data_IF_144094681816
#
_entry.id   IF_144094681816
#
_cell.length_a   1.000
_cell.length_b   1.000
_cell.length_c   1.000
_cell.angle_alpha   90.00
_cell.angle_beta   90.00
_cell.angle_gamma   90.00
#
_symmetry.space_group_name_H-M   'P 1'
#
loop_
_entity.id
_entity.type
_entity.pdbx_description
1 polymer ?
#
# COMPACT_ATOMS: atom_id res chain seq x y z
N UNK A 1 6.74 -16.19 9.35
CA UNK A 1 6.06 -15.53 9.40
C UNK A 1 4.55 -15.81 8.87
N UNK A 2 3.94 -14.58 9.64
CA UNK A 2 2.26 -14.93 8.92
C UNK A 2 2.32 -14.23 7.82
N UNK A 3 2.44 -13.53 7.42
CA UNK A 3 2.70 -12.44 5.82
C UNK A 3 2.73 -13.32 5.01
N UNK A 4 3.19 -14.55 4.41
CA UNK A 4 3.45 -15.10 3.50
C UNK A 4 4.21 -14.49 2.31
N UNK A 5 4.31 -15.25 0.82
CA UNK A 5 4.48 -14.73 -0.22
C UNK A 5 6.48 -14.37 -0.24
N UNK A 6 6.67 -13.50 -1.10
CA UNK A 6 7.68 -13.07 -1.03
C UNK A 6 8.29 -11.57 -0.73
N UNK A 7 7.57 -11.04 0.44
CA UNK A 7 7.45 -10.22 1.55
C UNK A 7 8.73 -10.85 2.30
N UNK A 8 8.69 -12.12 2.71
CA UNK A 8 9.59 -12.94 3.96
C UNK A 8 10.42 -13.01 3.71
N UNK A 9 11.22 -13.23 2.51
CA UNK A 9 12.66 -12.31 1.78
C UNK A 9 12.98 -11.34 2.16
N UNK A 10 12.06 -10.08 2.15
CA UNK A 10 12.56 -8.99 2.49
C UNK A 10 12.77 -8.83 3.99
N UNK A 11 12.79 -9.51 4.92
CA UNK A 11 12.65 -9.40 6.17
C UNK A 11 14.05 -9.64 7.09
N UNK A 12 14.50 -8.51 7.60
CA UNK A 12 15.80 -8.51 8.17
C UNK A 12 15.59 -9.87 9.26
N UNK A 13 16.24 -10.71 9.37
CA UNK A 13 16.48 -11.55 10.55
C UNK A 13 17.58 -10.98 11.42
N UNK A 14 17.16 -11.69 12.85
CA UNK A 14 17.98 -11.60 14.23
C UNK A 14 18.42 -12.72 13.94
N UNK A 15 19.83 -13.02 14.47
CA UNK A 15 20.41 -14.30 15.06
C UNK A 15 20.15 -14.60 16.50
N UNK A 16 20.19 -15.89 16.64
CA UNK A 16 20.31 -16.26 18.27
C UNK A 16 21.26 -15.72 19.10
N UNK A 17 21.44 -15.51 20.00
CA UNK A 17 22.95 -15.05 20.85
C UNK A 17 23.33 -16.36 21.88
N UNK A 18 24.93 -16.17 21.91
CA UNK A 18 25.82 -16.55 23.06
C UNK A 18 25.78 -18.53 22.52
N UNK A 19 25.39 -18.59 23.38
CA UNK A 19 25.39 -20.54 23.20
C UNK A 19 24.44 -21.36 21.71
N UNK A 20 23.40 -20.34 22.24
CA UNK A 20 22.12 -20.46 21.41
C UNK A 20 22.52 -20.59 19.94
N UNK A 21 23.33 -19.81 19.59
CA UNK A 21 23.94 -19.52 17.99
C UNK A 21 24.64 -20.52 17.35
N UNK A 22 24.70 -21.58 16.81
CA UNK A 22 25.67 -22.92 16.41
C UNK A 22 25.37 -22.42 14.69
N UNK A 23 26.41 -21.92 14.10
CA UNK A 23 25.94 -21.69 12.65
C UNK A 23 26.62 -22.75 11.98
N UNK A 24 27.37 -23.82 12.56
CA UNK A 24 28.25 -24.98 12.13
C UNK A 24 27.37 -26.24 11.97
N UNK A 25 26.79 -26.51 13.53
CA UNK A 25 25.79 -27.08 13.42
C UNK A 25 23.83 -27.14 12.50
N UNK A 26 23.54 -25.55 12.54
CA UNK A 26 22.05 -25.66 11.54
C UNK A 26 22.13 -25.99 10.15
N UNK A 27 20.96 -26.82 10.29
CA UNK A 27 20.57 -27.42 9.16
C UNK A 27 19.48 -26.32 8.47
N UNK A 28 18.64 -25.73 8.99
CA UNK A 28 17.97 -24.71 8.92
C UNK A 28 17.65 -23.23 9.67
N UNK A 29 17.37 -22.00 8.90
CA UNK A 29 17.11 -20.75 9.18
C UNK A 29 16.49 -20.83 10.61
N UNK A 30 15.71 -21.93 11.44
CA UNK A 30 14.99 -22.06 12.07
C UNK A 30 16.25 -22.30 13.67
N UNK A 31 17.08 -22.75 13.04
CA UNK A 31 18.12 -23.05 13.91
C UNK A 31 19.12 -22.05 14.34
N UNK A 32 19.24 -20.72 13.56
CA UNK A 32 19.74 -19.98 14.05
C UNK A 32 19.20 -18.55 13.94
N UNK A 33 18.36 -18.12 13.66
CA UNK A 33 17.19 -16.98 13.88
C UNK A 33 16.38 -17.20 14.73
N UNK A 34 16.48 -16.04 15.37
CA UNK A 34 15.59 -15.87 16.72
C UNK A 34 14.48 -14.86 16.79
N UNK A 35 14.31 -13.94 15.67
CA UNK A 35 13.13 -12.95 15.24
C UNK A 35 13.33 -12.41 13.96
N UNK A 36 12.77 -11.38 13.76
CA UNK A 36 12.97 -10.67 12.71
C UNK A 36 12.41 -9.28 13.03
N UNK A 37 13.06 -7.88 12.15
CA UNK A 37 12.64 -6.70 12.52
C UNK A 37 11.47 -6.64 11.98
N UNK A 38 10.59 -6.04 12.13
CA UNK A 38 9.07 -5.93 12.12
C UNK A 38 9.17 -5.25 10.61
N UNK A 39 8.35 -5.62 9.38
CA UNK A 39 8.23 -5.08 8.06
C UNK A 39 7.34 -4.28 7.62
N UNK A 40 6.29 -4.56 8.42
CA UNK A 40 5.24 -3.34 8.32
C UNK A 40 4.61 -3.34 10.11
N UNK A 41 3.71 -2.21 10.00
CA UNK A 41 2.76 -2.05 11.32
C UNK A 41 1.60 -2.57 11.40
N UNK A 42 1.07 -3.10 10.54
CA UNK A 42 -0.23 -3.45 10.19
C UNK A 42 -0.25 -5.31 10.85
N UNK A 43 0.82 -5.94 10.45
CA UNK A 43 0.84 -7.26 11.53
C UNK A 43 1.12 -7.13 12.46
N UNK A 44 1.78 -6.51 13.23
CA UNK A 44 1.80 -6.07 14.59
C UNK A 44 0.41 -5.69 15.44
N UNK A 45 -0.65 -4.79 14.78
CA UNK A 45 -1.86 -4.42 14.67
C UNK A 45 -2.49 -5.43 14.94
N UNK A 46 -2.58 -6.14 13.74
CA UNK A 46 -4.00 -7.48 13.52
C UNK A 46 -3.42 -8.39 15.06
N UNK A 47 -2.43 -8.83 15.62
CA UNK A 47 -2.42 -9.34 16.69
C UNK A 47 -2.14 -8.86 17.75
N UNK A 48 -2.25 -7.39 17.65
CA UNK A 48 -2.42 -6.75 19.02
C UNK A 48 -4.09 -6.83 18.98
N UNK A 49 -4.22 -6.34 18.13
CA UNK A 49 -5.99 -6.53 17.64
C UNK A 49 -6.52 -7.81 18.42
N UNK A 50 -6.01 -8.89 17.63
CA UNK A 50 -6.61 -10.09 18.49
C UNK A 50 -6.58 -10.73 19.17
N UNK A 51 -5.39 -10.03 20.22
CA UNK A 51 -5.56 -10.36 21.99
C UNK A 51 -6.39 -9.38 22.63
N UNK A 52 -6.41 -8.26 22.06
CA UNK A 52 -7.70 -7.27 23.02
C UNK A 52 -9.15 -6.99 22.43
N UNK A 53 -9.42 -7.55 21.67
CA UNK A 53 -10.48 -7.02 20.54
C UNK A 53 -11.69 -7.29 21.65
N UNK A 54 -12.00 -8.42 23.00
CA UNK A 54 -12.54 -7.62 23.83
C UNK A 54 -13.17 -6.69 25.11
N UNK A 55 -11.87 -5.83 24.94
CA UNK A 55 -11.28 -4.68 25.17
C UNK A 55 -11.49 -3.02 24.36
N UNK A 56 -11.35 -3.17 23.16
CA UNK A 56 -11.78 -2.55 22.32
C UNK A 56 -12.86 -2.13 21.38
N UNK A 57 -13.20 -0.54 21.58
CA UNK A 57 -14.24 -0.44 20.61
C UNK A 57 -14.83 -1.23 19.34
N UNK A 58 -15.83 -0.98 19.35
CA UNK A 58 -15.85 -1.48 17.88
C UNK A 58 -16.92 -0.34 16.60
N UNK A 59 -16.58 0.02 15.59
CA UNK A 59 -15.50 0.28 15.19
C UNK A 59 -13.99 0.39 15.94
N UNK A 60 -12.69 -0.52 15.83
CA UNK A 60 -11.64 -0.07 16.25
C UNK A 60 -10.64 0.79 15.35
N UNK A 61 -10.21 2.29 15.71
CA UNK A 61 -9.47 3.29 14.81
C UNK A 61 -8.34 3.47 15.55
N UNK A 62 -7.25 3.24 14.93
CA UNK A 62 -5.78 3.04 14.96
C UNK A 62 -4.85 4.13 14.16
N UNK A 63 -4.32 4.90 14.93
CA UNK A 63 -2.97 5.43 14.45
C UNK A 63 -1.78 5.07 14.97
N UNK A 64 -0.79 4.87 13.89
CA UNK A 64 0.30 4.35 14.35
C UNK A 64 1.45 4.58 13.80
N UNK A 65 2.65 5.35 14.11
CA UNK A 65 4.05 5.86 13.71
C UNK A 65 5.47 5.12 14.35
N UNK A 66 5.49 4.65 13.65
CA UNK A 66 6.92 3.79 13.45
C UNK A 66 7.77 3.46 13.14
N UNK A 67 9.43 2.98 13.06
CA UNK A 67 10.10 2.43 12.39
C UNK A 67 9.91 0.99 12.00
N UNK A 68 9.71 0.22 10.45
CA UNK A 68 9.71 -0.43 10.00
C UNK A 68 11.34 -0.95 9.43
N UNK A 69 11.12 -2.00 8.76
CA UNK A 69 13.15 -2.70 8.12
C UNK A 69 12.43 -3.58 6.93
N UNK A 70 12.97 -3.10 5.80
CA UNK A 70 12.49 -4.24 4.81
C UNK A 70 14.41 -4.38 3.89
N UNK A 71 14.80 -5.34 3.65
CA UNK A 71 15.87 -5.83 3.16
C UNK A 71 15.74 -5.57 1.71
N UNK A 72 15.15 -4.28 1.13
CA UNK A 72 14.98 -3.72 -0.16
C UNK A 72 16.30 -3.46 -0.35
N UNK A 73 16.59 -3.32 -2.12
CA UNK A 73 17.19 -2.59 -2.78
C UNK A 73 17.41 -1.40 -2.14
N UNK A 74 18.32 -0.49 -1.70
CA UNK A 74 17.99 0.70 -1.60
C UNK A 74 18.07 1.55 -2.75
N UNK A 75 17.63 2.90 -2.96
CA UNK A 75 17.40 3.90 -4.12
C UNK A 75 16.68 4.74 -3.51
N UNK A 76 16.37 5.99 -4.69
CA UNK A 76 15.70 7.33 -4.22
C UNK A 76 14.49 6.70 -3.53
N UNK A 77 13.82 7.58 -2.50
CA UNK A 77 12.37 7.22 -2.09
C UNK A 77 12.21 5.88 -1.56
N UNK A 78 13.42 4.90 -1.32
CA UNK A 78 13.41 3.39 -1.02
C UNK A 78 14.02 3.53 0.24
N UNK A 79 14.02 2.93 0.80
CA UNK A 79 15.12 3.11 2.42
C UNK A 79 14.64 1.32 3.14
N UNK A 80 15.67 1.40 3.74
CA UNK A 80 16.02 0.02 4.55
C UNK A 80 15.45 -0.13 5.98
N UNK A 81 15.95 0.86 6.60
CA UNK A 81 14.82 1.16 7.67
C UNK A 81 14.16 2.61 7.38
N UNK A 82 12.87 2.83 7.41
CA UNK A 82 11.98 4.09 7.50
C UNK A 82 10.79 4.01 8.44
N UNK A 83 10.07 5.14 8.64
CA UNK A 83 9.31 5.23 9.43
C UNK A 83 7.53 5.23 8.24
N UNK A 84 6.74 4.44 9.11
CA UNK A 84 5.06 4.37 8.51
C UNK A 84 4.52 5.07 9.58
N UNK A 85 3.52 5.70 8.93
CA UNK A 85 2.21 6.22 9.52
C UNK A 85 0.93 6.10 8.88
N UNK A 86 0.51 4.76 9.79
CA UNK A 86 -0.37 4.01 9.64
C UNK A 86 -1.60 4.59 10.14
N UNK A 87 -3.26 4.54 9.76
CA UNK A 87 -4.48 4.78 10.33
C UNK A 87 -4.49 3.81 9.50
N UNK A 88 -5.95 3.27 10.60
CA UNK A 88 -6.45 1.53 10.30
C UNK A 88 -8.02 1.55 11.01
N UNK A 89 -8.92 1.05 10.31
CA UNK A 89 -10.14 0.65 11.15
C UNK A 89 -10.16 -0.86 10.59
N UNK A 90 -10.62 -1.31 12.27
CA UNK A 90 -10.96 -2.70 12.41
C UNK A 90 -12.64 -2.55 12.94
N UNK A 91 -12.92 -4.10 12.08
CA UNK A 91 -14.31 -4.39 12.85
C UNK A 91 -15.61 -3.30 12.10
N UNK A 92 -15.11 -3.02 10.97
CA UNK A 92 -16.27 -1.94 10.07
C UNK A 92 -16.26 -2.82 9.06
N UNK A 93 -17.69 -3.54 8.84
CA UNK A 93 -17.49 -4.43 7.29
C UNK A 93 -18.08 -3.32 5.74
N UNK A 94 -18.29 -2.26 6.24
CA UNK A 94 -19.16 -1.46 5.46
C UNK A 94 -18.19 -0.69 4.23
N UNK A 95 -18.31 0.38 3.59
CA UNK A 95 -17.87 1.18 2.73
C UNK A 95 -17.38 2.30 3.85
N UNK A 96 -18.21 3.05 4.38
CA UNK A 96 -17.85 4.17 5.40
C UNK A 96 -15.97 4.21 6.12
N UNK A 97 -15.56 2.93 6.29
CA UNK A 97 -14.43 2.80 6.53
C UNK A 97 -13.71 3.20 5.15
N UNK A 98 -13.77 3.02 3.76
CA UNK A 98 -12.38 3.31 3.27
C UNK A 98 -12.77 4.92 2.89
N UNK A 99 -14.06 5.34 2.71
CA UNK A 99 -14.57 7.03 2.31
C UNK A 99 -13.87 7.84 3.74
N UNK A 100 -14.23 7.10 4.80
CA UNK A 100 -13.47 7.70 6.47
C UNK A 100 -11.96 8.22 6.15
N UNK A 101 -11.32 7.04 5.79
CA UNK A 101 -9.84 6.63 5.47
C UNK A 101 -9.23 7.76 4.43
N UNK A 102 -10.02 7.64 2.98
CA UNK A 102 -9.20 8.71 2.07
C UNK A 102 -9.92 10.06 2.46
N UNK A 103 -11.05 10.64 3.07
CA UNK A 103 -11.39 11.75 3.70
C UNK A 103 -9.74 12.79 4.60
N UNK A 104 -9.59 11.18 5.85
CA UNK A 104 -8.40 11.28 6.62
C UNK A 104 -7.25 11.88 5.91
N UNK A 105 -6.86 11.17 5.43
CA UNK A 105 -5.60 11.43 4.72
C UNK A 105 -5.14 12.65 3.86
N UNK A 106 -6.42 12.33 2.72
CA UNK A 106 -6.37 14.09 1.65
C UNK A 106 -6.23 14.92 2.57
N UNK A 107 -7.10 15.28 3.81
CA UNK A 107 -6.88 16.56 4.84
C UNK A 107 -5.65 16.97 5.21
N UNK A 108 -5.19 15.36 6.02
CA UNK A 108 -3.65 15.38 6.38
C UNK A 108 -2.62 15.74 4.86
N UNK A 109 -2.75 15.58 3.97
CA UNK A 109 -1.85 15.69 2.97
C UNK A 109 -2.30 17.23 2.37
N UNK A 110 -2.89 17.77 2.42
CA UNK A 110 -3.70 19.13 2.47
C UNK A 110 -2.77 20.48 3.37
N UNK A 111 -3.11 19.29 4.64
CA UNK A 111 -1.97 20.12 5.65
C UNK A 111 -0.70 20.40 5.67
N UNK A 112 0.01 19.24 4.87
CA UNK A 112 1.35 18.98 4.57
C UNK A 112 2.13 19.73 3.35
N UNK A 113 0.85 19.55 2.85
CA UNK A 113 1.73 20.36 0.93
C UNK A 113 0.29 21.04 0.39
N UNK A 114 0.35 22.18 1.23
CA UNK A 114 -0.67 22.63 0.85
C UNK A 114 -0.52 23.69 -0.57
N UNK A 115 -0.15 23.59 -1.44
CA UNK A 115 0.27 24.06 -2.55
C UNK A 115 0.71 22.74 -3.77
N UNK A 116 0.27 21.93 -3.50
CA UNK A 116 0.89 20.28 -4.05
C UNK A 116 -0.99 20.16 -4.87
N UNK A 117 -0.83 19.58 -5.85
CA UNK A 117 -2.13 18.50 -6.16
C UNK A 117 -1.52 17.22 -6.01
N UNK A 118 -3.06 16.79 -5.69
CA UNK A 118 -2.51 14.99 -5.50
C UNK A 118 -3.29 14.29 -6.07
N UNK A 119 -3.72 12.95 -6.68
CA UNK A 119 -5.08 11.91 -6.87
C UNK A 119 -4.57 10.72 -5.91
N UNK A 120 -5.76 10.37 -5.78
CA UNK A 120 -5.98 9.06 -4.94
C UNK A 120 -6.31 8.34 -6.05
N UNK A 121 -5.89 7.48 -6.48
CA UNK A 121 -5.99 5.82 -7.70
C UNK A 121 -6.50 5.22 -6.45
N UNK A 122 -7.64 4.20 -7.33
CA UNK A 122 -8.44 3.39 -6.32
C UNK A 122 -8.47 1.99 -7.21
N UNK A 123 -9.07 0.98 -7.17
CA UNK A 123 -9.19 -0.18 -7.83
C UNK A 123 -9.89 -1.18 -6.17
N UNK A 124 -10.18 -2.01 -7.06
CA UNK A 124 -10.34 -3.37 -6.36
C UNK A 124 -10.06 -4.54 -6.68
N UNK A 125 -9.53 -5.83 -5.90
CA UNK A 125 -9.20 -6.70 -6.13
C UNK A 125 -9.81 -7.95 -6.76
N UNK A 126 -10.86 -7.33 -6.97
CA UNK A 126 -12.05 -8.59 -7.49
C UNK A 126 -12.23 -8.02 -8.71
N UNK A 127 -11.82 -6.82 -9.34
CA UNK A 127 -12.15 -6.23 -10.67
C UNK A 127 -10.85 -6.61 -11.22
N UNK A 128 -9.21 -6.69 -10.36
CA UNK A 128 -8.59 -6.96 -11.34
C UNK A 128 -8.16 -8.31 -11.65
N UNK A 129 -9.01 -9.37 -10.39
CA UNK A 129 -9.07 -10.80 -10.62
C UNK A 129 -10.19 -10.92 -12.02
N UNK A 130 -11.16 -10.30 -11.76
CA UNK A 130 -12.73 -10.41 -12.94
C UNK A 130 -12.04 -10.30 -14.30
N UNK A 131 -11.19 -9.01 -14.21
CA UNK A 131 -10.54 -8.87 -15.90
C UNK A 131 -9.64 -9.36 -16.33
N UNK A 132 -8.60 -10.52 -15.49
CA UNK A 132 -7.32 -11.54 -15.90
C UNK A 132 -8.70 -12.76 -16.29
N UNK A 133 -9.78 -13.27 -15.54
CA UNK A 133 -10.42 -14.61 -15.52
C UNK A 133 -11.24 -13.89 -16.91
N UNK A 134 -11.70 -12.58 -17.42
CA UNK A 134 -12.67 -12.55 -18.30
C UNK A 134 -11.68 -12.61 -19.43
N UNK A 135 -10.74 -12.50 -19.19
CA UNK A 135 -9.88 -12.44 -20.66
C UNK A 135 -9.05 -13.86 -20.96
N UNK A 136 -9.59 -14.84 -20.34
CA UNK A 136 -8.81 -15.99 -20.05
C UNK A 136 -7.94 -16.12 -19.84
N UNK A 137 -7.21 -15.61 -18.57
CA UNK A 137 -5.52 -15.99 -17.98
C UNK A 137 -5.97 -17.53 -17.00
N UNK A 138 -5.07 -17.89 -16.91
CA UNK A 138 -5.32 -19.01 -16.52
C UNK A 138 -4.77 -18.78 -14.38
N UNK A 139 -5.77 -19.20 -13.66
CA UNK A 139 -6.38 -18.82 -12.11
C UNK A 139 -4.98 -18.77 -11.70
N UNK A 140 -4.17 -19.88 -11.24
CA UNK A 140 -2.96 -19.95 -11.26
C UNK A 140 -1.61 -19.12 -11.42
N UNK A 141 -1.68 -18.26 -12.21
CA UNK A 141 -0.68 -17.50 -13.12
C UNK A 141 -1.35 -15.71 -12.60
N UNK A 142 -2.55 -15.55 -12.16
CA UNK A 142 -2.70 -14.05 -12.18
C UNK A 142 -2.13 -13.20 -11.50
N UNK A 143 -1.34 -13.66 -10.70
CA UNK A 143 -0.15 -12.75 -9.93
C UNK A 143 1.07 -12.65 -10.61
N UNK A 144 1.39 -13.20 -11.95
CA UNK A 144 2.34 -13.36 -12.96
C UNK A 144 1.98 -12.06 -13.60
N UNK A 145 0.52 -12.27 -14.15
CA UNK A 145 -0.09 -10.91 -14.86
C UNK A 145 0.25 -9.91 -14.41
N UNK A 146 -0.31 -9.93 -12.60
CA UNK A 146 -0.79 -8.68 -11.95
C UNK A 146 1.33 -7.89 -11.79
N UNK A 147 1.96 -8.20 -12.00
CA UNK A 147 3.36 -8.31 -11.98
C UNK A 147 3.97 -7.90 -13.20
N UNK A 148 3.22 -8.43 -14.00
CA UNK A 148 3.39 -7.26 -15.32
C UNK A 148 2.72 -5.77 -15.71
N UNK A 149 1.70 -5.94 -15.03
CA UNK A 149 0.24 -5.23 -14.80
C UNK A 149 1.29 -4.07 -14.54
N UNK A 150 1.75 -4.14 -13.21
CA UNK A 150 2.22 -3.06 -12.41
C UNK A 150 3.18 -2.36 -12.71
N UNK A 151 3.88 -2.77 -14.11
CA UNK A 151 5.26 -1.80 -14.89
C UNK A 151 3.98 -0.58 -15.72
N UNK A 152 2.89 -1.24 -15.55
CA UNK A 152 2.12 -0.13 -16.55
C UNK A 152 2.81 1.18 -16.53
N UNK A 153 2.83 2.20 -15.60
CA UNK A 153 3.31 3.74 -15.23
C UNK A 153 4.68 3.52 -16.25
N UNK A 154 5.94 2.84 -16.56
CA UNK A 154 7.19 2.40 -17.12
C UNK A 154 6.84 2.37 -18.62
N UNK A 155 6.28 1.27 -19.24
CA UNK A 155 6.60 0.07 -20.08
C UNK A 155 5.44 0.59 -20.82
N UNK A 156 4.20 1.03 -20.49
CA UNK A 156 3.16 1.63 -21.23
C UNK A 156 2.32 0.36 -21.56
N UNK A 157 1.07 0.47 -22.37
CA UNK A 157 0.31 -0.65 -22.68
C UNK A 157 1.01 -1.73 -23.49
N UNK A 158 1.65 -1.10 -24.92
CA UNK A 158 2.32 -1.87 -25.68
C UNK A 158 3.44 -2.29 -25.20
N UNK A 159 3.84 -1.85 -23.55
CA UNK A 159 5.09 -3.13 -23.34
C UNK A 159 4.33 -4.19 -22.54
N UNK A 160 3.41 -3.52 -21.86
CA UNK A 160 2.63 -4.63 -20.82
C UNK A 160 2.21 -5.77 -21.91
N UNK A 161 1.42 -5.58 -22.96
CA UNK A 161 1.42 -6.24 -24.23
C UNK A 161 2.30 -7.33 -24.26
N UNK A 162 3.08 -7.00 -24.88
CA UNK A 162 4.75 -7.38 -25.22
C UNK A 162 5.22 -8.36 -24.19
N UNK A 163 5.21 -7.58 -23.05
CA UNK A 163 5.58 -8.65 -21.74
C UNK A 163 4.49 -9.79 -21.89
N UNK A 164 3.35 -9.69 -21.83
CA UNK A 164 2.41 -10.93 -21.47
C UNK A 164 2.61 -12.28 -22.79
N UNK A 165 2.97 -11.60 -23.83
CA UNK A 165 3.19 -12.10 -25.11
C UNK A 165 4.32 -13.10 -25.07
N UNK A 166 5.83 -12.59 -24.45
CA UNK A 166 6.80 -12.96 -23.80
C UNK A 166 6.78 -14.18 -22.89
N UNK A 167 6.02 -14.01 -21.63
CA UNK A 167 5.96 -15.05 -21.14
C UNK A 167 4.96 -16.27 -21.80
N UNK A 168 4.50 -16.24 -22.34
CA UNK A 168 3.82 -17.48 -23.29
C UNK A 168 2.57 -17.02 -23.37
N UNK A 169 1.66 -16.42 -22.36
CA UNK A 169 -0.02 -16.25 -22.94
C UNK A 169 -0.29 -16.09 -24.13
N UNK A 170 -1.51 -16.72 -24.11
CA UNK A 170 -2.12 -16.50 -25.82
C UNK A 170 -2.55 -15.16 -26.22
N UNK A 171 -2.07 -14.85 -27.14
CA UNK A 171 -2.88 -13.62 -27.94
C UNK A 171 -4.01 -13.46 -27.74
N UNK A 172 -5.11 -14.02 -27.55
CA UNK A 172 -6.43 -13.97 -27.62
C UNK A 172 -6.62 -13.34 -26.59
N UNK A 173 -6.09 -14.13 -24.88
CA UNK A 173 -6.21 -13.43 -24.06
C UNK A 173 -5.54 -12.16 -23.74
N UNK A 174 -4.32 -11.63 -24.47
CA UNK A 174 -3.60 -10.75 -24.10
C UNK A 174 -4.09 -9.54 -24.90
N UNK A 175 -4.85 -9.56 -25.96
CA UNK A 175 -5.39 -8.88 -26.99
C UNK A 175 -6.46 -8.45 -26.14
N UNK A 176 -7.49 -9.41 -25.55
CA UNK A 176 -8.85 -9.12 -25.30
C UNK A 176 -8.86 -8.33 -23.76
N UNK A 177 -7.55 -8.63 -22.67
CA UNK A 177 -7.10 -8.13 -21.44
C UNK A 177 -6.57 -6.47 -21.82
N UNK A 178 -6.03 -6.25 -22.69
CA UNK A 178 -4.86 -5.18 -23.03
C UNK A 178 -6.33 -3.74 -23.98
N UNK A 179 -7.45 -4.76 -24.99
CA UNK A 179 -8.52 -3.99 -24.97
C UNK A 179 -9.25 -3.69 -24.13
N UNK A 180 -9.53 -4.30 -23.12
CA UNK A 180 -10.43 -3.83 -21.95
C UNK A 180 -9.95 -2.57 -21.05
N UNK A 181 -8.19 -2.75 -21.05
CA UNK A 181 -7.51 -1.37 -20.26
C UNK A 181 -7.35 -0.73 -21.24
N UNK A 182 -7.46 -0.31 -22.31
CA UNK A 182 -7.85 1.03 -23.61
C UNK A 182 -9.21 1.76 -23.47
N UNK A 183 -10.55 0.91 -23.08
CA UNK A 183 -11.49 1.39 -23.37
C UNK A 183 -12.00 1.78 -22.15
N UNK A 184 -11.30 1.67 -20.78
CA UNK A 184 -12.53 2.05 -19.21
C UNK A 184 -11.68 3.47 -19.14
N UNK A 185 -13.01 4.10 -18.71
CA UNK A 185 -12.81 4.87 -18.01
C UNK A 185 -12.67 5.75 -16.46
N UNK A 186 -11.85 6.44 -16.01
CA UNK A 186 -11.13 6.62 -15.04
C UNK A 186 -11.89 7.29 -13.67
N UNK A 187 -13.33 6.89 -14.03
CA UNK A 187 -14.33 7.25 -13.03
C UNK A 187 -15.42 6.23 -12.49
N UNK A 188 -16.26 6.53 -11.80
CA UNK A 188 -17.66 6.03 -10.88
C UNK A 188 -18.12 4.97 -12.09
N UNK A 189 -18.69 5.77 -13.08
CA UNK A 189 -19.53 5.31 -14.47
C UNK A 189 -18.60 4.38 -15.26
N UNK A 190 -17.36 4.42 -15.45
CA UNK A 190 -16.38 3.56 -15.84
C UNK A 190 -16.18 2.25 -14.79
N UNK A 191 -16.02 2.35 -14.11
CA UNK A 191 -15.86 1.21 -12.29
C UNK A 191 -17.30 0.49 -12.92
N UNK A 192 -18.72 1.08 -13.15
CA UNK A 192 -20.05 0.56 -13.20
C UNK A 192 -20.07 -0.51 -14.13
N UNK A 193 -19.62 0.11 -15.79
CA UNK A 193 -19.92 -0.25 -17.08
C UNK A 193 -18.40 -1.85 -16.79
N UNK A 194 -17.44 -1.74 -16.46
CA UNK A 194 -16.78 -2.44 -16.27
C UNK A 194 -17.37 -3.54 -15.47
N UNK A 195 -17.61 -3.37 -14.61
CA UNK A 195 -18.72 -4.78 -13.57
C UNK A 195 -19.78 -5.01 -14.29
N UNK A 196 -20.28 -4.62 -15.16
CA UNK A 196 -21.40 -5.06 -16.19
C UNK A 196 -20.68 -6.34 -16.87
N UNK A 197 -19.72 -5.67 -17.95
CA UNK A 197 -19.11 -6.45 -18.25
C UNK A 197 -18.45 -7.51 -17.73
N UNK A 198 -17.78 -7.36 -16.76
CA UNK A 198 -17.13 -8.70 -15.86
C UNK A 198 -18.21 -9.60 -15.21
N UNK A 199 -19.40 -9.38 -15.09
CA UNK A 199 -20.46 -9.87 -14.40
C UNK A 199 -20.62 -11.18 -14.62
N UNK A 200 -19.77 -12.06 -15.65
CA UNK A 200 -19.91 -13.30 -15.71
C UNK A 200 -18.72 -14.16 -14.72
N UNK A 201 -17.75 -13.28 -14.59
CA UNK A 201 -16.87 -13.53 -13.96
C UNK A 201 -16.47 -13.72 -12.57
N UNK A 202 -16.87 -11.96 -12.28
CA UNK A 202 -17.14 -11.42 -10.94
C UNK A 202 -18.18 -10.86 -10.47
N UNK A 203 -18.49 -10.59 -9.21
CA UNK A 203 -19.64 -9.96 -8.19
C UNK A 203 -19.94 -8.53 -8.89
N UNK A 204 -20.70 -8.15 -9.43
CA UNK A 204 -21.09 -6.65 -10.12
C UNK A 204 -21.11 -5.93 -8.41
N UNK A 205 -21.54 -6.00 -7.42
CA UNK A 205 -21.49 -5.79 -6.24
C UNK A 205 -20.44 -4.81 -6.14
N UNK A 206 -19.26 -5.35 -6.42
CA UNK A 206 -17.37 -5.27 -5.92
C UNK A 206 -17.66 -3.76 -6.81
N UNK A 207 -17.78 -3.70 -8.26
CA UNK A 207 -17.81 -2.56 -8.57
C UNK A 207 -18.63 -1.41 -8.58
N UNK A 208 -19.89 -1.80 -7.91
CA UNK A 208 -20.63 -0.99 -7.52
C UNK A 208 -19.96 -0.25 -6.23
N UNK A 209 -19.47 -0.91 -5.23
CA UNK A 209 -19.23 -0.36 -4.03
C UNK A 209 -18.10 0.12 -4.16
N UNK A 210 -17.27 0.28 -5.36
CA UNK A 210 -15.91 0.92 -5.21
C UNK A 210 -16.71 2.10 -6.20
N UNK A 211 -17.56 2.20 -7.01
CA UNK A 211 -18.52 3.35 -7.38
C UNK A 211 -18.49 4.41 -6.51
N UNK A 212 -19.66 3.75 -5.40
CA UNK A 212 -19.89 4.04 -4.22
C UNK A 212 -19.21 5.45 -3.66
N UNK A 213 -17.95 4.59 -3.01
CA UNK A 213 -17.29 4.84 -2.34
C UNK A 213 -16.16 6.34 -2.89
N UNK A 214 -16.35 6.08 -4.47
CA UNK A 214 -15.56 7.53 -5.49
C UNK A 214 -16.66 8.32 -5.50
N UNK A 215 -17.67 8.28 -5.43
CA UNK A 215 -18.84 9.17 -5.25
C UNK A 215 -19.17 9.88 -4.09
N UNK A 216 -19.24 8.92 -3.45
CA UNK A 216 -19.67 9.84 -1.71
C UNK A 216 -18.46 10.27 -1.44
N UNK A 217 -17.48 10.26 -1.71
CA UNK A 217 -15.75 10.89 -1.22
C UNK A 217 -15.58 11.95 -2.17
N UNK A 218 -16.17 12.20 -3.24
CA UNK A 218 -16.63 13.88 -4.41
C UNK A 218 -17.11 14.45 -3.36
N UNK A 219 -18.66 13.80 -3.11
CA UNK A 219 -19.96 14.57 -2.64
C UNK A 219 -19.60 15.30 -0.97
N UNK A 220 -18.73 14.32 -0.48
CA UNK A 220 -18.67 15.22 0.71
C UNK A 220 -17.33 15.57 1.26
N UNK A 221 -16.03 15.67 0.10
CA UNK A 221 -15.05 16.08 0.51
C UNK A 221 -15.10 17.77 0.40
N UNK A 222 -14.59 18.43 1.50
CA UNK A 222 -14.49 20.19 1.31
C UNK A 222 -13.10 20.62 1.53
N UNK A 223 -12.26 19.36 0.91
CA UNK A 223 -10.87 20.23 -0.22
C UNK A 223 -10.59 19.66 -1.69
N UNK A 224 -10.29 20.06 -2.29
CA UNK A 224 -10.40 19.33 -3.76
C UNK A 224 -9.25 18.63 -3.92
N UNK A 225 -9.19 17.24 -4.92
CA UNK A 225 -7.93 16.88 -4.74
C UNK A 225 -8.41 15.82 -6.39
N UNK A 226 -7.94 15.05 -6.87
CA UNK A 226 -7.77 13.83 -8.23
C UNK A 226 -8.42 12.55 -7.21
N UNK A 227 -9.33 12.80 -7.84
CA UNK A 227 -9.67 11.00 -7.60
C UNK A 227 -10.36 10.17 -8.64
N UNK A 228 -9.30 9.16 -8.91
CA UNK A 228 -9.78 8.34 -10.57
C UNK A 228 -9.32 6.40 -9.99
N UNK A 229 -10.38 5.68 -10.89
CA UNK A 229 -10.52 4.66 -11.20
C UNK A 229 -8.98 4.27 -11.91
N UNK A 230 -8.18 3.34 -11.43
CA UNK A 230 -6.92 2.86 -12.04
C UNK A 230 -7.19 1.55 -12.27
N UNK A 231 -7.64 1.10 -13.49
CA UNK A 231 -7.65 -0.75 -13.40
C UNK A 231 -6.14 -1.43 -13.44
N UNK A 232 -4.98 -0.29 -13.95
CA UNK A 232 -3.56 -1.10 -13.39
C UNK A 232 -3.04 -0.61 -12.02
N UNK A 233 -3.86 -0.67 -11.36
CA UNK A 233 -3.00 -0.38 -9.93
C UNK A 233 -3.21 -1.67 -8.99
N UNK A 234 -2.15 -2.05 -9.03
CA UNK A 234 -1.54 -3.65 -8.59
C UNK A 234 -1.00 -3.10 -6.87
N UNK A 235 -1.69 -3.23 -5.88
CA UNK A 235 -0.99 -3.26 -4.38
C UNK A 235 -1.41 -4.22 -3.95
N UNK A 236 -0.62 -4.72 -2.83
CA UNK A 236 -0.83 -5.83 -1.78
C UNK A 236 -1.40 -7.34 -2.08
N UNK A 237 -0.94 -7.79 -3.41
CA UNK A 237 -1.15 -9.22 -3.56
C UNK A 237 -1.26 -10.43 -2.46
N UNK A 238 -0.24 -9.93 -1.54
CA UNK A 238 -0.17 -10.93 -0.81
C UNK A 238 -1.41 -11.17 0.60
N UNK A 239 -2.16 -9.94 0.44
CA UNK A 239 -2.91 -9.88 1.62
C UNK A 239 -4.19 -8.62 1.48
N UNK A 240 -4.27 -8.28 1.11
CA UNK A 240 -5.47 -6.95 0.37
C UNK A 240 -6.85 -8.12 -0.14
N UNK A 241 -8.16 -7.72 0.02
CA UNK A 241 -9.07 -8.19 0.00
C UNK A 241 -10.50 -7.89 -0.79
N UNK A 242 -9.67 -6.53 -0.67
CA UNK A 242 -10.76 -5.43 -1.44
C UNK A 242 -10.44 -4.36 -2.23
N UNK A 243 -11.36 -2.80 -2.03
CA UNK A 243 -10.38 -1.77 -2.39
C UNK A 243 -9.35 -1.59 -2.40
N UNK A 244 -8.52 -1.41 -3.03
CA UNK A 244 -6.98 -1.11 -2.95
C UNK A 244 -6.98 0.45 -3.30
N UNK A 245 -6.05 1.61 -2.47
CA UNK A 245 -5.95 2.84 -2.60
C UNK A 245 -4.40 2.85 -2.91
N UNK A 246 -3.66 4.30 -3.55
CA UNK A 246 -2.72 5.05 -3.80
C UNK A 246 -2.52 6.15 -4.41
N UNK A 247 -1.74 6.94 -3.58
CA UNK A 247 -1.72 8.32 -3.28
C UNK A 247 -0.32 9.04 -4.03
N UNK A 248 -0.71 9.39 -5.55
CA UNK A 248 0.71 10.17 -6.14
C UNK A 248 0.30 11.96 -5.55
N UNK A 249 1.69 12.10 -6.19
CA UNK A 249 1.80 13.79 -5.75
C UNK A 249 2.46 14.21 -7.28
N UNK A 250 1.58 15.58 -7.87
CA UNK A 250 1.99 16.10 -8.95
C UNK A 250 3.86 16.40 -8.82
N UNK A 251 4.37 15.92 -9.81
CA UNK A 251 5.89 16.20 -9.94
C UNK A 251 6.48 15.07 -9.69
N UNK A 252 6.15 13.84 -8.94
CA UNK A 252 6.75 12.98 -7.99
C UNK A 252 6.20 11.65 -9.22
N UNK A 253 7.48 10.99 -8.95
CA UNK A 253 7.20 9.38 -9.92
C UNK A 253 6.82 8.33 -9.08
N UNK A 254 6.91 8.74 -7.75
CA UNK A 254 5.71 7.06 -6.74
C UNK A 254 4.82 7.98 -5.78
N UNK A 255 4.51 6.72 -5.38
CA UNK A 255 3.42 7.14 -4.03
C UNK A 255 3.95 7.77 -3.24
N UNK A 256 3.19 8.61 -2.27
CA UNK A 256 3.71 9.06 -0.85
C UNK A 256 2.63 8.21 0.23
N UNK A 257 1.84 7.45 -0.11
CA UNK A 257 0.59 6.79 0.56
C UNK A 257 -0.06 5.76 0.10
N UNK A 258 -0.61 4.88 0.49
CA UNK A 258 -1.04 3.68 0.01
C UNK A 258 -2.26 2.75 1.20
N UNK A 259 -3.00 2.07 0.56
CA UNK A 259 -3.49 0.84 1.35
C UNK A 259 -4.99 0.19 1.05
N UNK A 260 -5.40 -0.33 1.60
CA UNK A 260 -6.67 -1.16 1.30
C UNK A 260 -7.01 -2.27 2.25
N UNK A 261 -8.34 -2.62 2.01
CA UNK A 261 -8.70 -3.53 2.53
C UNK A 261 -8.12 -5.15 2.91
N UNK A 262 -8.08 -5.33 4.30
CA UNK A 262 -7.03 -6.60 4.16
C UNK A 262 -8.18 -7.39 5.48
N UNK A 263 -9.57 -8.08 5.16
CA UNK A 263 -10.02 -8.45 6.32
C UNK A 263 -9.67 -9.90 6.75
N UNK A 264 -9.12 -10.72 5.78
CA UNK A 264 -8.33 -12.16 6.01
C UNK A 264 -7.00 -11.75 7.38
N UNK A 265 -6.24 -10.60 7.57
CA UNK A 265 -4.88 -10.43 8.11
C UNK A 265 -5.30 -10.59 9.79
N UNK A 266 -6.26 -10.05 10.38
CA UNK A 266 -6.77 -10.62 11.57
C UNK A 266 -7.32 -11.47 12.38
N UNK A 267 -7.92 -12.40 11.40
CA UNK A 267 -8.35 -13.96 11.54
C UNK A 267 -7.06 -14.79 11.20
N UNK A 268 -5.77 -14.29 10.68
CA UNK A 268 -4.68 -15.38 10.80
C UNK A 268 -4.41 -15.66 12.33
N UNK A 269 -5.00 -14.84 13.66
CA UNK A 269 -4.83 -14.74 14.46
C UNK A 269 -6.04 -15.33 15.28
N UNK A 270 -6.86 -15.15 15.01
CA UNK A 270 -8.35 -15.12 15.92
C UNK A 270 -9.05 -16.39 15.27
N UNK A 271 -8.83 -16.52 13.73
CA UNK A 271 -9.63 -17.73 13.58
C UNK A 271 -10.87 -17.50 13.32
N UNK A 272 -11.25 -16.29 12.84
CA UNK A 272 -12.85 -15.12 11.93
C UNK A 272 -12.47 -13.85 11.47
N UNK A 273 -12.93 -14.37 10.47
CA UNK A 273 -12.26 -12.92 9.61
C UNK A 273 -13.09 -11.68 10.60
N UNK A 274 -12.44 -10.36 10.45
CA UNK A 274 -12.74 -9.56 10.52
C UNK A 274 -12.48 -8.64 9.76
N UNK A 275 -13.01 -7.58 9.11
CA UNK A 275 -13.10 -6.31 8.51
C UNK A 275 -11.96 -5.32 9.18
N UNK A 276 -11.21 -5.52 7.98
CA UNK A 276 -10.24 -4.07 7.97
C UNK A 276 -9.63 -3.52 6.99
N UNK A 277 -9.51 -2.47 7.05
CA UNK A 277 -9.00 -1.01 6.09
C UNK A 277 -7.83 -0.45 6.57
N UNK A 278 -7.10 -0.18 5.34
CA UNK A 278 -5.84 0.96 6.01
C UNK A 278 -5.21 1.35 5.17
N UNK A 279 -4.42 2.86 5.39
CA UNK A 279 -3.68 3.62 4.78
C UNK A 279 -2.41 4.01 5.75
N UNK A 280 -1.15 3.61 4.50
CA UNK A 280 0.16 4.09 5.14
C UNK A 280 0.63 5.28 4.76
N UNK A 281 0.83 6.10 4.88
CA UNK A 281 2.01 7.63 4.84
C UNK A 281 3.09 7.86 5.01
N UNK A 282 3.84 7.68 3.40
CA UNK A 282 5.73 7.15 3.70
C UNK A 282 6.37 8.59 4.03
N UNK A 283 6.55 8.44 5.33
CA UNK A 283 7.17 9.75 5.83
C UNK A 283 8.19 10.40 5.27
N UNK A 284 9.17 9.41 4.85
CA UNK A 284 10.12 10.20 4.64
C UNK A 284 10.05 10.33 3.28
N UNK A 285 9.37 10.02 2.44
CA UNK A 285 9.05 10.26 1.09
C UNK A 285 8.26 11.60 1.29
N UNK A 286 7.80 11.82 1.84
CA UNK A 286 6.93 13.49 2.22
C UNK A 286 8.42 14.06 2.92
N UNK A 287 9.13 14.04 4.17
CA UNK A 287 10.56 14.82 4.54
C UNK A 287 10.97 15.15 2.79
N UNK A 288 11.13 14.08 2.20
CA UNK A 288 12.43 14.73 1.31
C UNK A 288 10.98 15.42 0.02
N UNK A 289 9.62 15.36 -0.39
CA UNK A 289 9.64 16.44 -1.13
C UNK A 289 9.74 17.63 -0.20
N UNK A 290 9.27 17.73 1.18
CA UNK A 290 9.34 18.84 1.77
C UNK A 290 10.43 19.60 1.74
N UNK A 291 12.01 18.75 1.50
CA UNK A 291 13.08 19.42 1.45
C UNK A 291 13.71 19.87 0.46
N UNK A 292 12.74 19.16 -1.10
CA UNK A 292 13.25 19.12 -1.82
C UNK A 292 12.60 20.91 -2.10
N UNK A 293 11.67 21.24 -1.38
CA UNK A 293 10.41 22.61 -1.46
C UNK A 293 11.46 23.33 -1.04
N UNK A 294 12.65 23.64 -0.27
CA UNK A 294 13.14 24.33 0.95
C UNK A 294 12.82 24.57 2.04
N UNK A 295 11.66 23.58 2.41
CA UNK A 295 10.85 23.69 4.29
C UNK A 295 12.01 24.00 5.17
N UNK A 296 11.82 24.64 5.67
CA UNK A 296 12.72 25.09 6.91
C UNK A 296 11.57 24.94 7.85
N UNK A 297 11.88 24.25 9.05
CA UNK A 297 11.43 24.24 10.44
C UNK A 297 11.04 25.49 11.20
N UNK A 298 10.24 26.35 11.11
CA UNK A 298 9.73 27.20 12.09
C UNK A 298 10.34 27.22 13.14
N UNK A 299 11.07 28.72 13.55
CA UNK A 299 11.62 28.58 14.69
C UNK A 299 13.15 27.77 15.11
N UNK A 300 13.45 27.25 14.15
CA UNK A 300 14.63 26.93 14.07
C UNK A 300 15.73 28.07 14.63
N UNK A 301 16.03 28.42 15.34
CA UNK A 301 17.34 28.98 15.71
C UNK A 301 18.70 28.64 15.08
N UNK A 302 19.40 29.44 14.51
CA UNK A 302 20.79 28.76 14.47
C UNK A 302 21.32 29.01 16.06
N UNK A 303 22.06 27.77 15.62
CA UNK A 303 23.18 27.45 16.49
C UNK A 303 24.45 27.34 16.38
N UNK A 304 25.19 28.21 17.18
CA UNK A 304 26.99 28.25 16.81
C UNK A 304 27.36 27.66 18.11
N UNK A 305 28.06 26.26 17.75
CA UNK A 305 29.25 26.19 18.72
C UNK A 305 30.53 26.65 18.71
N UNK A 306 30.86 27.44 19.90
CA UNK A 306 32.10 27.71 19.72
C UNK A 306 32.90 26.95 20.32
N UNK A 307 34.03 26.15 19.77
CA UNK A 307 35.11 25.49 20.25
C UNK A 307 36.22 26.72 20.83
N UNK A 308 36.40 26.85 21.92
CA UNK A 308 37.70 27.38 22.17
C UNK A 308 38.55 26.36 23.41
N UNK A 309 40.20 26.00 23.48
CA UNK A 309 41.01 26.37 24.11
C UNK A 309 41.51 27.21 25.77
N UNK A 310 41.98 25.93 26.25
CA UNK A 310 41.92 26.54 27.82
C UNK A 310 42.69 27.84 27.76
N UNK A 311 43.38 28.24 27.18
CA UNK A 311 43.95 29.49 26.78
C UNK A 311 43.54 30.61 25.39
N UNK A 312 42.36 30.49 25.47
CA UNK A 312 41.26 31.47 24.73
C UNK A 312 41.27 32.97 25.54
N UNK A 313 41.68 33.73 25.40
CA UNK A 313 41.24 35.33 25.79
C UNK A 313 40.33 35.93 25.05
N UNK A 314 39.46 35.69 25.86
CA UNK A 314 37.33 36.32 25.29
C UNK A 314 38.09 38.12 25.98
N UNK A 315 38.87 38.46 25.53
CA UNK A 315 38.41 40.22 25.43
C UNK A 315 37.28 40.80 24.15
#
# INVERSE_FOLDING_TARGET
>A
SKQGGDNEKLIFKILKRGEKLNVEAAQTEADVVDGGLRYDLTLPLSRYYANNSANLSAPFKALQVGSVWRADRPQKGRFRQFVQCDIDILGDATNLAEIEEILALTKALKRICPDKAYTVRVNDRAILKGMADYSGFPENETDKVFIILDKMDKIGLDGVREELLAEGYASEAVEKYTGLLAEIQNDAAGVRALGEKLSGVMDPAKAENLATIMETVKAVADIEFGLEFDPTLVRGMGYYTGPIFEVTLDGYNFAIAGGGRYDDMVGKFLGQKVPAVGFSIGFERICSILLDQGYAVPDEKPRLALLYGADADFA
#
